data_IF_698367967752
#
_entry.id   IF_698367967752
#
_cell.length_a   1.000
_cell.length_b   1.000
_cell.length_c   1.000
_cell.angle_alpha   90.00
_cell.angle_beta   90.00
_cell.angle_gamma   90.00
#
_symmetry.space_group_name_H-M   'P 1'
#
loop_
_entity.id
_entity.type
_entity.pdbx_description
1 polymer ?
#
# COMPACT_ATOMS: atom_id res chain seq x y z
N UNK A 1 -1.83 -10.00 -24.09
CA UNK A 1 -1.79 -8.85 -24.07
C UNK A 1 -2.16 -8.45 -22.64
N UNK A 2 -3.55 -8.47 -22.59
CA UNK A 2 -4.23 -8.05 -21.20
C UNK A 2 -3.80 -8.77 -19.71
N UNK A 3 -3.61 -9.80 -19.83
CA UNK A 3 -3.44 -10.85 -18.81
C UNK A 3 -2.12 -10.57 -18.30
N UNK A 4 -0.56 -9.93 -18.84
CA UNK A 4 0.16 -9.23 -18.80
C UNK A 4 0.22 -8.26 -17.32
N UNK A 5 -0.83 -7.34 -17.77
CA UNK A 5 -1.27 -6.27 -16.61
C UNK A 5 -2.20 -6.24 -15.89
N UNK A 6 -2.44 -7.58 -15.64
CA UNK A 6 -3.53 -7.93 -14.71
C UNK A 6 -3.14 -7.97 -13.39
N UNK A 7 -2.12 -8.35 -13.18
CA UNK A 7 -1.13 -8.20 -12.02
C UNK A 7 -0.76 -6.80 -11.45
N UNK A 8 -0.53 -6.07 -12.44
CA UNK A 8 -0.20 -4.61 -11.96
C UNK A 8 -1.86 -4.36 -12.01
N UNK A 9 -2.89 -4.10 -12.25
CA UNK A 9 -4.11 -3.76 -11.70
C UNK A 9 -4.46 -4.01 -10.47
N UNK A 10 -3.75 -5.46 -10.05
CA UNK A 10 -4.36 -5.82 -8.83
C UNK A 10 -3.06 -5.36 -8.14
N UNK A 11 -1.69 -4.88 -7.78
CA UNK A 11 -0.97 -4.64 -7.43
C UNK A 11 -1.33 -2.66 -7.44
N UNK A 12 -1.86 -2.17 -8.19
CA UNK A 12 -2.30 -1.02 -8.23
C UNK A 12 -3.92 -1.10 -7.26
N UNK A 13 -4.74 -1.67 -7.35
CA UNK A 13 -5.82 -1.97 -6.34
C UNK A 13 -5.08 -1.97 -5.28
N UNK A 14 -4.19 -2.93 -4.47
CA UNK A 14 -4.09 -3.48 -3.38
C UNK A 14 -2.82 -2.25 -2.75
N UNK A 15 -2.41 -1.79 -3.60
CA UNK A 15 -1.40 -1.05 -2.74
C UNK A 15 -2.42 0.31 -2.26
N UNK A 16 -3.34 0.65 -3.49
CA UNK A 16 -4.18 1.70 -2.67
C UNK A 16 -5.25 1.53 -1.44
N UNK A 17 -5.27 -0.23 -1.68
CA UNK A 17 -5.98 -0.48 -0.04
C UNK A 17 -4.93 -0.34 1.09
N UNK A 18 -4.07 -0.50 0.94
CA UNK A 18 -2.77 -1.06 1.98
C UNK A 18 -2.37 0.60 2.15
N UNK A 19 -2.54 1.76 1.41
CA UNK A 19 -2.51 3.46 1.66
C UNK A 19 -3.68 3.95 2.15
N UNK A 20 -4.79 3.06 2.23
CA UNK A 20 -5.87 3.70 3.14
C UNK A 20 -6.15 3.07 4.37
N UNK A 21 -5.93 2.07 4.35
CA UNK A 21 -5.71 1.21 5.70
C UNK A 21 -4.48 1.88 6.75
N UNK A 22 -3.08 2.37 5.83
CA UNK A 22 -1.99 3.11 6.70
C UNK A 22 -2.72 4.44 7.29
N UNK A 23 -3.73 5.23 6.47
CA UNK A 23 -4.08 6.49 6.25
C UNK A 23 -5.02 6.15 7.66
N UNK A 24 -5.73 5.24 7.58
CA UNK A 24 -7.05 5.20 8.85
C UNK A 24 -6.22 4.89 10.17
N UNK A 25 -5.11 4.54 10.45
CA UNK A 25 -4.35 3.92 11.18
C UNK A 25 -3.56 5.28 11.98
N UNK A 26 -3.05 6.30 10.89
CA UNK A 26 -2.45 7.20 11.20
C UNK A 26 -2.78 8.32 11.66
N UNK A 27 -4.64 7.99 11.34
CA UNK A 27 -5.62 9.19 12.23
C UNK A 27 -6.00 8.60 13.60
N UNK A 28 -6.71 6.96 13.95
CA UNK A 28 -6.95 6.90 15.23
C UNK A 28 -5.40 6.88 16.31
N UNK A 29 -4.26 6.83 15.71
CA UNK A 29 -3.09 7.18 16.66
C UNK A 29 -3.04 8.48 17.12
N UNK A 30 -4.03 9.73 16.70
CA UNK A 30 -3.95 11.01 17.23
C UNK A 30 -2.80 11.74 16.30
N UNK A 31 -2.12 11.61 15.15
CA UNK A 31 -1.17 12.32 14.80
C UNK A 31 -1.74 13.43 14.33
N UNK A 32 -1.08 14.48 14.25
CA UNK A 32 -1.62 16.05 13.78
C UNK A 32 -1.72 15.94 12.63
N UNK A 33 -3.24 16.29 12.31
CA UNK A 33 -3.84 15.86 10.73
C UNK A 33 -3.34 16.89 9.94
N UNK A 34 -2.62 17.64 9.84
CA UNK A 34 -1.84 18.33 8.90
C UNK A 34 -0.64 18.00 8.21
N UNK A 35 0.53 17.31 9.59
CA UNK A 35 1.33 16.81 9.29
C UNK A 35 1.13 15.50 8.73
N UNK A 36 0.14 14.97 8.91
CA UNK A 36 -0.38 13.78 7.96
C UNK A 36 -0.61 13.40 6.95
N UNK A 37 -1.74 14.92 6.17
CA UNK A 37 -1.89 14.99 5.23
C UNK A 37 -0.83 15.30 4.45
N UNK A 38 0.12 16.51 5.02
CA UNK A 38 1.35 16.18 3.57
C UNK A 38 1.97 15.25 3.65
N UNK A 39 2.72 14.10 4.89
CA UNK A 39 3.21 12.96 4.59
C UNK A 39 2.64 11.92 3.59
N UNK A 40 1.13 12.23 3.69
CA UNK A 40 0.52 11.47 2.68
C UNK A 40 0.30 11.84 1.14
N UNK A 41 0.54 13.03 1.17
CA UNK A 41 0.74 13.58 -0.27
C UNK A 41 2.01 13.41 -0.95
N UNK A 42 3.14 13.42 0.07
CA UNK A 42 4.39 13.12 -0.79
C UNK A 42 4.60 10.98 -0.64
N UNK A 43 3.90 10.88 0.08
CA UNK A 43 3.91 8.93 -0.04
C UNK A 43 3.24 8.69 -1.44
N UNK A 44 1.88 9.30 -1.27
CA UNK A 44 1.54 9.17 -2.71
C UNK A 44 2.66 9.48 -3.96
N UNK A 45 2.70 11.15 -3.88
CA UNK A 45 3.62 11.27 -4.85
C UNK A 45 4.56 10.65 -5.55
N UNK A 46 5.10 9.89 -4.31
CA UNK A 46 6.25 8.96 -4.55
C UNK A 46 6.31 7.23 -5.20
N UNK A 47 5.26 7.35 -4.28
CA UNK A 47 4.43 6.08 -4.75
C UNK A 47 3.96 5.96 -6.08
N UNK A 48 3.62 7.14 -6.79
CA UNK A 48 3.05 7.04 -8.54
C UNK A 48 4.32 7.06 -9.24
N UNK A 49 5.52 7.67 -8.55
CA UNK A 49 6.57 7.73 -9.98
C UNK A 49 6.87 6.09 -9.37
N UNK A 50 7.11 5.16 -8.44
CA UNK A 50 8.14 4.29 -8.51
C UNK A 50 6.93 2.93 -8.86
N UNK A 51 5.85 3.50 -8.97
CA UNK A 51 4.91 2.30 -9.88
C UNK A 51 4.69 2.33 -11.40
N UNK A 52 5.03 3.96 -11.77
CA UNK A 52 5.71 4.13 -12.81
C UNK A 52 6.65 3.35 -13.93
N UNK A 53 7.82 4.05 -12.96
CA UNK A 53 9.31 3.94 -13.53
C UNK A 53 9.64 2.02 -13.03
N UNK A 54 9.13 2.09 -11.57
CA UNK A 54 9.29 0.26 -11.46
C UNK A 54 8.45 -0.26 -12.13
N UNK A 55 7.34 -0.60 -12.75
CA UNK A 55 6.69 -1.18 -13.36
C UNK A 55 7.57 -1.55 -14.88
N UNK A 56 7.94 -0.79 -15.34
CA UNK A 56 8.65 -0.83 -16.94
C UNK A 56 9.75 -1.49 -16.20
N UNK A 57 10.61 -1.22 -15.21
CA UNK A 57 11.82 -2.34 -15.07
C UNK A 57 11.52 -3.45 -14.74
N UNK A 58 10.38 -3.78 -13.37
CA UNK A 58 10.38 -5.34 -12.58
C UNK A 58 9.58 -6.28 -13.60
N UNK A 59 8.93 -6.09 -14.80
CA UNK A 59 7.93 -6.55 -15.13
C UNK A 59 8.05 -7.85 -15.13
N UNK A 60 9.58 -8.65 -15.21
CA UNK A 60 9.86 -9.70 -14.92
C UNK A 60 9.50 -10.38 -13.90
N UNK A 61 9.49 -9.17 -12.56
CA UNK A 61 9.23 -10.08 -11.31
C UNK A 61 8.00 -9.90 -10.65
N UNK A 62 6.74 -9.63 -11.61
CA UNK A 62 5.40 -9.10 -11.24
C UNK A 62 4.89 -10.06 -10.07
N UNK A 63 5.15 -11.53 -10.76
CA UNK A 63 4.84 -12.40 -9.62
C UNK A 63 5.54 -11.88 -8.25
N UNK A 64 6.45 -11.77 -8.20
CA UNK A 64 7.37 -11.74 -6.67
C UNK A 64 6.40 -10.70 -5.94
N UNK A 65 6.36 -9.68 -6.65
CA UNK A 65 5.85 -8.34 -6.14
C UNK A 65 4.86 -8.12 -5.98
N UNK A 66 4.04 -9.43 -6.73
CA UNK A 66 2.02 -9.40 -6.17
C UNK A 66 2.42 -10.16 -4.87
N UNK A 67 2.93 -11.44 -5.00
CA UNK A 67 3.47 -12.22 -3.62
C UNK A 67 3.83 -11.80 -2.33
N UNK A 68 4.59 -10.34 -2.65
CA UNK A 68 4.90 -9.58 -1.35
C UNK A 68 3.97 -8.35 -0.90
N UNK A 69 3.67 -7.98 -2.15
CA UNK A 69 2.69 -7.05 -1.69
C UNK A 69 1.32 -7.54 -0.94
N UNK A 70 0.93 -8.41 -1.34
CA UNK A 70 -0.15 -9.48 -0.94
C UNK A 70 0.03 -9.61 0.37
N UNK A 71 1.28 -10.20 0.61
CA UNK A 71 1.71 -10.48 2.08
C UNK A 71 1.93 -9.39 3.01
N UNK A 72 2.32 -8.36 2.33
CA UNK A 72 2.37 -7.32 3.61
C UNK A 72 0.93 -6.66 4.03
N UNK A 73 -0.16 -6.75 2.84
CA UNK A 73 -1.29 -6.40 3.15
C UNK A 73 -1.87 -6.88 4.37
N UNK A 74 -2.02 -8.67 4.12
CA UNK A 74 -1.82 -9.99 5.38
C UNK A 74 -1.64 -8.97 6.36
N UNK A 75 -0.33 -9.02 6.32
CA UNK A 75 0.71 -8.87 7.93
C UNK A 75 0.39 -7.60 8.71
N UNK A 76 0.03 -6.60 7.55
CA UNK A 76 -1.07 -4.80 8.27
C UNK A 76 -2.25 -5.39 8.80
N UNK A 77 -3.15 -5.93 7.68
CA UNK A 77 -4.54 -6.56 8.31
C UNK A 77 -4.36 -6.86 9.78
N UNK A 78 -3.70 -8.40 9.62
CA UNK A 78 -3.45 -8.94 11.45
C UNK A 78 -3.03 -8.23 11.98
N UNK A 79 -1.98 -7.16 12.01
CA UNK A 79 -1.71 -6.62 12.86
C UNK A 79 -2.70 -5.77 13.56
N UNK A 80 -3.23 -5.04 12.71
CA UNK A 80 -4.61 -4.13 12.40
C UNK A 80 -5.61 -4.78 13.42
N UNK A 81 -5.84 -6.09 13.42
CA UNK A 81 -6.64 -6.78 13.95
C UNK A 81 -5.96 -7.11 15.62
N UNK A 82 -5.02 -7.65 15.99
CA UNK A 82 -4.45 -7.72 17.11
C UNK A 82 -4.12 -6.15 18.08
N UNK A 83 -3.86 -5.60 17.09
CA UNK A 83 -4.45 -4.19 17.88
C UNK A 83 -5.62 -3.47 18.38
N UNK A 84 -6.44 -3.91 17.44
CA UNK A 84 -8.18 -3.86 18.01
C UNK A 84 -8.48 -4.59 19.09
N UNK A 85 -7.96 -5.83 18.82
CA UNK A 85 -8.34 -6.80 20.33
C UNK A 85 -8.02 -6.37 21.26
N UNK A 86 -6.33 -5.69 20.97
CA UNK A 86 -5.44 -5.33 22.38
C UNK A 86 -6.54 -4.01 23.43
N UNK A 87 -7.03 -3.40 22.56
CA UNK A 87 -8.09 -2.04 22.82
C UNK A 87 -6.87 -1.23 23.25
N UNK A 88 -5.61 -1.33 22.18
CA UNK A 88 -5.02 0.44 22.12
C UNK A 88 -5.13 0.94 20.89
#
# INVERSE_FOLDING_TARGET
MLEQYLPFVALIIFGNIENLVLSSQGVVAGVNPLKLGIASFICVGMWLAIGTFGTQLLIEYVSFIEFLGGLAIFILGAQAMITSIRGE
#
